data_IF_240920162478
#
_entry.id   IF_240920162478
#
_cell.length_a   1.000
_cell.length_b   1.000
_cell.length_c   1.000
_cell.angle_alpha   90.00
_cell.angle_beta   90.00
_cell.angle_gamma   90.00
#
_symmetry.space_group_name_H-M   'P 1'
#
loop_
_entity.id
_entity.type
_entity.pdbx_description
1 polymer ?
#
# COMPACT_ATOMS: atom_id res chain seq x y z
N UNK A 1 -6.18 15.04 -16.46
CA UNK A 1 -4.72 14.03 -16.29
C UNK A 1 -5.45 13.06 -17.43
N UNK A 2 -4.58 12.12 -17.87
CA UNK A 2 -4.57 11.35 -18.25
C UNK A 2 -4.83 9.68 -17.66
N UNK A 3 -5.81 8.96 -18.45
CA UNK A 3 -6.07 7.35 -17.27
C UNK A 3 -4.73 6.79 -17.00
N UNK A 4 -3.77 6.56 -18.09
CA UNK A 4 -2.18 6.17 -17.71
C UNK A 4 -1.64 6.94 -16.98
N UNK A 5 -1.67 8.17 -17.09
CA UNK A 5 -0.72 8.74 -15.80
C UNK A 5 -1.92 8.73 -14.11
N UNK A 6 -3.31 8.88 -14.14
CA UNK A 6 -4.03 8.19 -12.95
C UNK A 6 -3.50 6.93 -12.57
N UNK A 7 -3.57 6.18 -12.99
CA UNK A 7 -3.32 4.11 -13.07
C UNK A 7 -1.14 4.33 -12.54
N UNK A 8 -0.62 5.27 -13.29
CA UNK A 8 0.94 5.65 -12.68
C UNK A 8 0.89 6.01 -11.53
N UNK A 9 -0.05 6.84 -10.83
CA UNK A 9 0.13 7.47 -9.29
C UNK A 9 -0.45 6.68 -8.57
N UNK A 10 -1.41 5.75 -9.03
CA UNK A 10 -1.39 4.62 -7.93
C UNK A 10 -0.82 3.63 -7.88
N UNK A 11 -0.17 3.35 -8.80
CA UNK A 11 1.13 2.31 -8.28
C UNK A 11 1.90 2.57 -7.86
N UNK A 12 2.47 4.28 -7.78
CA UNK A 12 3.14 4.98 -6.88
C UNK A 12 2.75 4.93 -5.42
N UNK A 13 1.45 4.99 -5.63
CA UNK A 13 1.08 5.31 -4.08
C UNK A 13 0.94 3.78 -3.43
N UNK A 14 0.71 3.28 -4.13
CA UNK A 14 0.93 2.05 -3.61
C UNK A 14 2.41 1.49 -3.28
N UNK A 15 3.42 1.47 -3.90
CA UNK A 15 4.37 0.94 -3.60
C UNK A 15 5.03 2.13 -2.31
N UNK A 16 4.44 3.38 -2.60
CA UNK A 16 4.65 4.26 -1.24
C UNK A 16 4.28 4.17 0.20
N UNK A 17 2.84 3.55 0.31
CA UNK A 17 2.61 2.75 1.04
C UNK A 17 3.28 1.68 1.22
N UNK A 18 3.41 0.80 1.02
CA UNK A 18 4.58 -0.46 1.29
C UNK A 18 5.77 0.10 1.81
N UNK A 19 6.23 0.81 1.08
CA UNK A 19 7.87 1.57 1.70
C UNK A 19 7.75 2.45 2.61
N UNK A 20 6.39 3.25 3.11
CA UNK A 20 6.41 3.72 4.26
C UNK A 20 6.64 3.23 5.80
N UNK A 21 5.47 1.36 5.53
CA UNK A 21 5.34 0.65 6.45
C UNK A 21 6.75 0.14 6.52
N UNK A 22 7.83 -0.57 5.64
CA UNK A 22 9.16 -0.90 6.03
C UNK A 22 9.53 -0.01 6.49
N UNK A 23 9.70 1.10 6.64
CA UNK A 23 10.74 2.40 7.19
C UNK A 23 10.52 2.59 8.86
N UNK A 24 8.80 2.01 8.77
CA UNK A 24 8.28 2.15 10.52
C UNK A 24 8.75 1.02 10.92
N UNK A 25 9.34 -0.29 10.38
CA UNK A 25 9.41 -1.75 11.21
C UNK A 25 10.60 -1.48 12.22
N UNK A 26 11.40 -0.81 12.68
CA UNK A 26 12.41 -0.62 13.64
C UNK A 26 11.30 -0.07 14.52
N UNK A 27 11.04 1.18 14.71
CA UNK A 27 9.91 1.99 15.83
C UNK A 27 9.01 0.77 15.84
N UNK A 28 8.18 -0.15 15.56
CA UNK A 28 6.94 -0.70 15.53
C UNK A 28 7.97 -1.79 16.51
N UNK A 29 8.73 -2.82 15.73
CA UNK A 29 9.36 -3.54 16.80
C UNK A 29 10.29 -2.96 18.10
N UNK A 30 10.79 -1.72 18.44
CA UNK A 30 11.41 -1.60 19.43
C UNK A 30 10.22 -0.61 20.78
N UNK A 31 9.32 -0.35 20.07
CA UNK A 31 8.04 0.02 20.53
C UNK A 31 7.38 -0.73 21.38
N UNK A 32 7.50 -2.55 20.68
CA UNK A 32 6.84 -3.12 21.20
C UNK A 32 7.21 -4.49 22.15
N UNK A 33 9.33 -4.14 22.09
CA UNK A 33 9.86 -4.75 23.26
C UNK A 33 10.38 -5.92 22.50
N UNK A 34 9.46 -6.16 21.22
CA UNK A 34 9.65 -7.21 20.70
C UNK A 34 11.68 -7.73 20.29
N UNK A 35 11.11 -9.38 20.40
CA UNK A 35 12.76 -10.09 19.64
C UNK A 35 12.16 -10.10 18.43
N UNK A 36 13.57 -10.58 17.56
CA UNK A 36 13.51 -10.44 15.80
C UNK A 36 12.36 -11.60 15.55
N UNK A 37 12.72 -13.24 16.58
CA UNK A 37 11.79 -14.46 16.52
C UNK A 37 10.43 -13.66 16.10
N UNK A 38 9.59 -13.18 17.49
CA UNK A 38 8.55 -13.06 17.71
C UNK A 38 7.98 -11.74 16.72
N UNK A 39 8.61 -10.83 16.77
CA UNK A 39 8.45 -9.79 15.56
C UNK A 39 8.57 -10.45 13.69
N UNK A 40 9.34 -11.44 13.37
CA UNK A 40 9.18 -12.02 12.42
C UNK A 40 8.00 -12.78 12.02
N UNK A 41 7.46 -13.60 13.53
CA UNK A 41 6.42 -14.46 13.43
C UNK A 41 5.12 -13.64 13.35
N UNK A 42 5.24 -11.91 13.65
CA UNK A 42 3.83 -11.31 13.40
C UNK A 42 3.67 -10.86 11.91
N UNK A 43 5.46 -10.65 10.96
CA UNK A 43 5.38 -10.39 9.97
C UNK A 43 4.91 -11.08 8.61
N UNK A 44 4.82 -12.26 9.34
CA UNK A 44 4.09 -13.81 8.45
C UNK A 44 2.64 -13.60 8.43
N UNK A 45 1.77 -12.77 9.06
CA UNK A 45 0.60 -12.35 8.97
C UNK A 45 0.01 -12.02 7.88
N UNK A 46 0.74 -10.50 7.03
CA UNK A 46 0.95 -9.78 5.74
C UNK A 46 0.71 -10.79 4.84
N UNK A 47 1.57 -11.70 4.27
CA UNK A 47 1.27 -12.66 3.22
C UNK A 47 0.21 -13.22 3.48
N UNK A 48 0.03 -13.82 4.61
CA UNK A 48 -1.47 -14.23 4.60
C UNK A 48 -2.29 -13.80 4.51
N UNK A 49 -2.67 -12.52 4.65
CA UNK A 49 -3.85 -11.55 4.77
C UNK A 49 -3.60 -11.38 3.14
N UNK A 50 -2.82 -11.42 2.23
CA UNK A 50 -2.76 -11.28 1.04
C UNK A 50 -2.80 -12.16 0.16
N UNK A 51 -2.83 -13.47 0.50
CA UNK A 51 -3.19 -14.65 -0.17
C UNK A 51 -4.80 -14.95 -0.05
N UNK A 52 -5.49 -14.77 1.54
CA UNK A 52 -6.52 -14.84 1.41
C UNK A 52 -7.33 -13.75 0.51
N UNK A 53 -6.73 -12.56 0.60
CA UNK A 53 -7.70 -11.10 -0.54
C UNK A 53 -7.40 -11.42 -1.80
N UNK A 54 -6.34 -12.40 -2.32
CA UNK A 54 -5.87 -12.84 -3.99
C UNK A 54 -7.31 -14.11 -4.14
N UNK A 55 -7.80 -14.61 -3.22
CA UNK A 55 -8.93 -15.69 -3.66
C UNK A 55 -10.21 -14.84 -3.72
N UNK A 56 -10.21 -13.88 -2.43
CA UNK A 56 -11.57 -12.78 -2.86
C UNK A 56 -11.95 -12.39 -3.51
N UNK A 57 -10.90 -11.59 -4.10
CA UNK A 57 -11.11 -10.19 -4.99
C UNK A 57 -10.71 -11.03 -6.44
N UNK A 58 -9.77 -11.78 -6.56
CA UNK A 58 -10.70 -12.85 -8.03
C UNK A 58 -11.42 -13.05 -8.30
N UNK A 59 -12.68 -13.60 -7.32
CA UNK A 59 -14.02 -13.71 -7.13
C UNK A 59 -14.75 -12.58 -7.68
N UNK A 60 -14.38 -11.22 -7.03
CA UNK A 60 -15.20 -10.22 -7.30
C UNK A 60 -14.88 -9.53 -8.03
N UNK A 61 -13.20 -9.56 -8.84
CA UNK A 61 -13.24 -9.61 -10.48
C UNK A 61 -14.44 -9.65 -11.53
N UNK A 62 -15.02 -10.61 -11.13
CA UNK A 62 -16.13 -11.83 -12.22
C UNK A 62 -17.25 -10.49 -12.00
N UNK A 63 -17.50 -10.09 -11.18
CA UNK A 63 -19.32 -9.46 -10.68
C UNK A 63 -18.57 -7.94 -11.02
N UNK A 64 -17.51 -7.18 -10.30
CA UNK A 64 -17.45 -5.68 -10.19
C UNK A 64 -16.28 -5.79 -10.97
N UNK A 65 -16.21 -4.25 -11.52
CA UNK A 65 -15.38 -3.84 -12.63
C UNK A 65 -13.90 -3.69 -11.79
N UNK A 66 -12.55 -3.66 -12.37
CA UNK A 66 -11.92 -3.56 -11.85
C UNK A 66 -11.17 -2.07 -11.28
N UNK A 67 -11.64 -1.01 -12.28
CA UNK A 67 -12.03 0.41 -11.63
C UNK A 67 -12.74 0.62 -10.34
N UNK A 68 -13.23 -0.23 -10.21
CA UNK A 68 -14.60 0.14 -9.07
C UNK A 68 -13.75 -0.45 -7.30
N UNK A 69 -13.31 -1.29 -7.68
CA UNK A 69 -12.64 -2.28 -6.28
C UNK A 69 -11.30 -1.28 -6.28
N UNK A 70 -9.80 -1.26 -7.49
CA UNK A 70 -8.92 -0.66 -7.48
C UNK A 70 -9.40 1.13 -6.76
N UNK A 71 -10.80 1.83 -7.46
CA UNK A 71 -10.73 3.11 -6.54
C UNK A 71 -11.05 3.04 -5.05
N UNK A 72 -11.93 2.02 -4.59
CA UNK A 72 -11.89 1.49 -3.18
C UNK A 72 -10.51 0.98 -2.23
N UNK A 73 -10.05 0.58 -2.74
CA UNK A 73 -8.66 -0.02 -2.39
C UNK A 73 -7.99 0.76 -1.80
N UNK A 74 -7.48 1.55 -2.74
CA UNK A 74 -6.52 2.99 -3.10
C UNK A 74 -6.86 3.99 -2.21
N UNK A 75 -8.45 4.14 -1.86
CA UNK A 75 -8.43 5.25 -1.23
C UNK A 75 -8.47 4.49 0.38
N UNK A 76 -8.64 3.47 0.74
CA UNK A 76 -8.50 3.18 1.94
C UNK A 76 -6.99 2.35 1.99
N UNK A 77 -6.26 1.82 1.49
CA UNK A 77 -5.17 1.53 1.53
C UNK A 77 -3.96 2.71 2.45
N UNK A 78 -3.62 3.99 2.35
CA UNK A 78 -2.81 4.88 2.98
C UNK A 78 -3.13 4.96 4.25
N UNK A 79 -4.54 5.02 4.64
CA UNK A 79 -4.82 5.21 6.49
C UNK A 79 -4.46 3.88 6.67
N UNK A 80 -4.39 1.88 6.25
CA UNK A 80 -3.93 0.85 6.96
C UNK A 80 -2.31 1.24 7.24
N UNK A 81 -1.51 2.20 6.61
CA UNK A 81 -0.12 1.82 7.32
C UNK A 81 -0.24 2.56 8.42
N UNK A 82 -1.23 3.10 9.11
CA UNK A 82 -1.44 3.70 10.68
C UNK A 82 -1.41 2.69 11.55
N UNK A 83 -2.34 1.48 11.01
CA UNK A 83 -2.70 0.28 11.82
C UNK A 83 -1.15 -0.55 12.59
N UNK A 84 -0.24 -0.78 12.43
CA UNK A 84 1.04 -1.60 12.67
C UNK A 84 1.33 -0.38 13.74
N UNK A 85 1.84 0.86 13.80
CA UNK A 85 1.84 2.18 14.85
C UNK A 85 0.80 2.09 15.98
N UNK A 86 -0.28 1.91 16.04
CA UNK A 86 -1.36 1.88 16.71
C UNK A 86 -1.28 0.79 18.01
N UNK A 87 -0.90 -0.67 17.41
CA UNK A 87 -1.25 -1.31 18.43
C UNK A 87 -0.07 -1.73 19.54
N UNK A 88 -0.83 -2.22 20.54
CA UNK A 88 0.30 -2.02 21.72
C UNK A 88 0.89 -3.48 22.44
N UNK A 89 0.28 -4.72 21.19
CA UNK A 89 1.03 -5.97 21.24
C UNK A 89 1.18 -6.80 20.15
N UNK A 90 1.84 -7.69 20.06
CA UNK A 90 2.20 -8.80 19.16
C UNK A 90 1.53 -9.59 18.27
N UNK A 91 -0.43 -10.01 18.72
CA UNK A 91 -1.44 -10.26 18.45
C UNK A 91 -1.84 -9.56 17.59
N UNK A 92 -1.95 -7.89 18.22
CA UNK A 92 -2.89 -6.87 17.57
C UNK A 92 -1.63 -6.70 16.53
N UNK A 93 -0.40 -6.45 16.25
CA UNK A 93 0.07 -6.19 15.39
C UNK A 93 0.38 -7.67 14.42
N UNK A 94 -0.61 -8.48 14.24
CA UNK A 94 -0.45 -9.64 13.53
C UNK A 94 -1.82 -9.85 12.58
N UNK A 95 -2.58 -8.90 13.53
CA UNK A 95 -3.86 -8.49 12.79
C UNK A 95 -4.07 -7.29 12.22
N UNK A 96 -3.35 -6.39 12.57
CA UNK A 96 -3.12 -5.27 11.86
C UNK A 96 -2.41 -5.83 10.63
N UNK A 97 -1.27 -6.55 10.39
CA UNK A 97 -0.63 -7.09 9.24
C UNK A 97 -1.48 -7.60 8.44
N UNK A 98 -1.95 -8.61 8.72
CA UNK A 98 -3.12 -9.40 7.91
C UNK A 98 -4.35 -8.52 6.96
N UNK A 99 -4.64 -6.91 8.07
CA UNK A 99 -5.69 -6.54 7.59
C UNK A 99 -5.11 -5.39 6.19
N UNK A 100 -3.35 -4.98 6.76
CA UNK A 100 -2.66 -4.56 5.39
C UNK A 100 -2.05 -5.38 4.32
N UNK A 101 -1.79 -6.50 4.61
CA UNK A 101 -1.60 -7.31 3.86
C UNK A 101 -2.88 -7.78 2.31
N UNK A 102 -4.05 -7.87 3.11
CA UNK A 102 -4.82 -8.36 2.19
C UNK A 102 -5.37 -7.24 2.12
N UNK A 103 -5.77 -5.49 2.08
CA UNK A 103 -5.73 -4.60 1.66
C UNK A 103 -4.78 -4.25 0.18
N UNK A 104 -3.26 -4.53 0.81
CA UNK A 104 -2.23 -4.27 -0.65
C UNK A 104 -2.85 -5.25 -1.44
N UNK A 105 -3.03 -6.55 -1.43
CA UNK A 105 -3.10 -7.63 -2.23
C UNK A 105 -4.18 -7.10 -3.23
N UNK A 106 -5.41 -6.66 -2.82
CA UNK A 106 -6.58 -6.36 -3.24
C UNK A 106 -6.07 -5.10 -4.37
N UNK A 107 -5.63 -4.35 -3.62
CA UNK A 107 -4.93 -2.60 -4.32
C UNK A 107 -4.29 -3.80 -5.61
N UNK A 108 -2.93 -3.91 -4.96
CA UNK A 108 -2.18 -4.70 -6.35
C UNK A 108 -2.90 -5.73 -7.28
N UNK A 109 -3.68 -6.62 -6.98
CA UNK A 109 -4.54 -7.17 -8.12
C UNK A 109 -5.75 -6.31 -8.78
N UNK A 110 -6.16 -5.59 -8.82
CA UNK A 110 -7.01 -4.64 -9.43
C UNK A 110 -6.61 -3.65 -9.85
N UNK A 111 -5.18 -2.90 -9.55
CA UNK A 111 -4.49 -1.94 -10.31
C UNK A 111 -3.65 -3.04 -11.46
N UNK A 112 -3.45 -3.85 -11.43
CA UNK A 112 -2.81 -4.79 -12.41
C UNK A 112 -3.56 -5.33 -13.44
N UNK A 113 -4.78 -5.56 -13.04
CA UNK A 113 -6.08 -5.75 -13.56
C UNK A 113 -6.53 -4.45 -14.93
N UNK A 114 -6.28 -3.16 -14.36
CA UNK A 114 -6.85 -1.88 -14.73
C UNK A 114 -5.36 -1.55 -15.64
N UNK A 115 -4.94 -1.94 -14.92
CA UNK A 115 -3.76 -1.86 -16.41
C UNK A 115 -3.56 -1.94 -17.84
N UNK A 116 -3.59 -3.76 -17.00
CA UNK A 116 -3.72 -5.09 -18.41
C UNK A 116 -4.72 -3.96 -19.38
N UNK A 117 -5.95 -4.10 -18.96
CA UNK A 117 -7.09 -3.53 -19.50
C UNK A 117 -6.75 -1.89 -20.57
N UNK A 118 -6.23 -1.16 -19.82
CA UNK A 118 -5.63 0.07 -20.40
C UNK A 118 -4.46 0.00 -22.01
N UNK A 119 -3.36 -1.21 -21.16
CA UNK A 119 -2.37 -1.28 -22.29
C UNK A 119 -3.54 -2.43 -23.55
N UNK A 120 -4.39 -2.89 -23.29
CA UNK A 120 -5.05 -3.64 -24.68
C UNK A 120 -5.86 -2.66 -25.23
N UNK A 121 -6.04 -1.07 -24.50
CA UNK A 121 -6.35 -0.12 -25.33
C UNK A 121 -5.35 0.80 -26.22
N UNK A 122 -4.41 0.47 -25.71
CA UNK A 122 -3.36 1.17 -26.19
C UNK A 122 -1.83 0.49 -27.12
N UNK A 123 -1.32 1.31 -27.94
CA UNK A 123 -0.64 0.31 -28.95
C UNK A 123 0.81 -0.07 -28.77
N UNK A 124 0.67 0.48 -27.13
CA UNK A 124 2.50 0.31 -26.52
C UNK A 124 2.11 -0.14 -25.33
N UNK A 125 2.72 -0.78 -25.06
CA UNK A 125 3.40 -1.47 -23.81
C UNK A 125 3.21 -0.51 -22.69
N UNK A 126 2.65 -0.51 -21.62
CA UNK A 126 2.52 0.37 -20.61
C UNK A 126 2.91 -0.30 -19.04
N UNK A 127 3.01 -1.63 -19.10
CA UNK A 127 2.51 -2.13 -17.58
C UNK A 127 4.45 -2.32 -16.92
N UNK A 128 5.42 -2.50 -17.86
CA UNK A 128 6.79 -2.00 -17.11
C UNK A 128 6.89 -0.28 -16.48
N UNK A 129 6.33 0.75 -17.32
CA UNK A 129 6.37 1.92 -17.04
C UNK A 129 5.40 1.98 -15.64
N UNK A 130 4.30 0.85 -15.41
CA UNK A 130 3.39 1.47 -14.18
C UNK A 130 3.91 0.53 -12.88
N UNK A 131 4.97 -1.03 -13.27
CA UNK A 131 5.69 -1.01 -12.36
C UNK A 131 7.22 -0.16 -11.55
N UNK A 132 7.45 0.50 -12.80
CA UNK A 132 8.17 1.58 -12.25
C UNK A 132 7.97 2.26 -11.17
N UNK A 133 6.77 3.20 -11.52
CA UNK A 133 5.78 3.95 -10.56
C UNK A 133 6.01 2.81 -9.70
N UNK A 134 5.73 1.98 -9.34
CA UNK A 134 5.67 1.14 -8.04
C UNK A 134 6.71 1.63 -7.54
N UNK A 135 8.20 1.00 -8.05
CA UNK A 135 9.64 1.21 -7.45
C UNK A 135 9.73 2.67 -7.12
N UNK A 136 9.51 3.53 -7.99
CA UNK A 136 9.70 4.70 -7.49
C UNK A 136 9.07 5.11 -6.23
N UNK A 137 7.62 4.99 -6.16
CA UNK A 137 7.19 5.01 -4.62
C UNK A 137 7.54 4.48 -3.54
N UNK A 138 7.83 3.25 -3.81
CA UNK A 138 8.98 1.86 -2.90
C UNK A 138 10.23 2.97 -2.49
N UNK A 139 10.42 3.38 -3.78
CA UNK A 139 11.99 4.16 -2.66
C UNK A 139 11.79 5.56 -2.14
N UNK A 140 11.12 6.18 -2.58
CA UNK A 140 10.88 8.04 -2.30
C UNK A 140 10.00 8.11 -0.62
N UNK A 141 9.24 7.09 -0.46
CA UNK A 141 8.36 7.14 0.39
C UNK A 141 9.26 6.30 2.05
N UNK A 142 10.39 5.44 2.14
CA UNK A 142 11.27 5.64 3.07
C UNK A 142 11.97 6.31 3.27
N UNK A 143 12.94 6.51 2.08
CA UNK A 143 13.81 8.17 2.32
C UNK A 143 13.34 8.76 2.91
N UNK A 144 11.91 9.49 2.44
CA UNK A 144 11.19 10.71 3.42
C UNK A 144 10.80 10.50 4.60
N UNK A 145 10.17 9.26 4.78
CA UNK A 145 9.99 8.89 6.46
C UNK A 145 11.52 8.40 7.11
N UNK A 146 12.37 8.09 6.89
CA UNK A 146 13.26 7.76 7.87
C UNK A 146 13.97 9.17 8.14
N UNK A 147 14.09 10.12 6.61
CA UNK A 147 14.53 11.56 6.82
C UNK A 147 13.62 12.31 8.07
N UNK A 148 12.40 12.08 8.10
CA UNK A 148 11.51 13.18 9.30
C UNK A 148 11.85 12.22 10.57
N UNK A 149 12.41 11.02 10.41
CA UNK A 149 12.48 10.36 11.73
C UNK A 149 13.89 10.79 12.39
N UNK A 150 14.34 10.84 11.47
CA UNK A 150 16.02 11.95 11.87
C UNK A 150 16.13 12.67 11.66
N UNK A 151 15.39 13.85 11.82
CA UNK A 151 14.91 14.90 12.15
C UNK A 151 14.21 15.28 13.25
N UNK A 152 13.47 13.80 14.15
CA UNK A 152 13.19 13.92 15.42
C UNK A 152 11.51 14.37 15.45
N UNK A 153 11.11 14.19 14.27
CA UNK A 153 9.46 14.37 14.07
C UNK A 153 9.22 12.95 14.79
N UNK A 154 7.75 13.10 15.42
CA UNK A 154 6.94 12.57 16.21
C UNK A 154 6.49 11.14 15.24
N UNK A 155 6.50 9.80 14.69
CA UNK A 155 6.54 8.81 14.17
C UNK A 155 4.99 8.51 13.83
N UNK A 156 3.63 9.28 14.91
CA UNK A 156 2.60 9.06 14.39
C UNK A 156 2.14 9.77 13.90
N UNK A 157 2.92 11.21 14.00
CA UNK A 157 2.76 12.24 12.99
C UNK A 157 2.77 12.12 11.57
N UNK A 158 4.24 12.06 11.67
CA UNK A 158 4.65 11.45 10.24
C UNK A 158 4.09 10.41 9.45
N UNK A 159 3.45 9.28 10.01
CA UNK A 159 2.43 8.39 9.51
C UNK A 159 1.21 9.01 9.16
N UNK A 160 0.42 9.59 10.25
CA UNK A 160 -0.44 10.34 9.59
C UNK A 160 -0.49 11.63 8.12
N UNK A 161 0.42 12.25 7.92
CA UNK A 161 0.93 13.00 7.40
C UNK A 161 1.26 12.12 5.91
N UNK A 162 2.11 11.06 5.87
CA UNK A 162 2.13 10.37 4.52
C UNK A 162 1.24 9.66 4.25
N UNK A 163 0.20 9.64 5.25
CA UNK A 163 -1.12 8.36 4.62
C UNK A 163 -2.11 9.43 4.10
N UNK A 164 -2.35 10.86 4.78
CA UNK A 164 -2.59 12.14 4.10
C UNK A 164 -2.54 12.05 2.56
N UNK A 165 -1.18 12.79 2.74
CA UNK A 165 -0.64 12.64 1.32
C UNK A 165 -1.21 12.11 0.34
N UNK A 166 -0.65 11.22 0.42
CA UNK A 166 -0.88 9.76 -0.41
C UNK A 166 -2.55 9.32 -0.19
N UNK A 167 -3.56 9.33 0.09
CA UNK A 167 -4.85 9.21 -0.13
C UNK A 167 -5.07 10.78 -0.62
N UNK A 168 -4.40 11.55 -0.72
CA UNK A 168 -4.84 13.05 -1.41
C UNK A 168 -4.57 12.66 -3.24
N UNK A 169 -3.46 12.04 -3.07
CA UNK A 169 -2.91 11.85 -4.51
C UNK A 169 -3.88 10.86 -5.39
N UNK A 170 -4.55 9.62 -4.71
CA UNK A 170 -5.25 8.80 -4.57
C UNK A 170 -6.61 9.84 -5.35
N UNK A 171 -7.30 10.56 -4.45
CA UNK A 171 -8.24 11.00 -4.35
C UNK A 171 -8.51 12.09 -5.97
N UNK A 172 -6.70 12.56 -6.03
CA UNK A 172 -6.93 13.40 -7.83
C UNK A 172 -7.21 12.38 -8.56
N UNK A 173 -6.01 11.16 -8.59
CA UNK A 173 -6.19 10.26 -9.50
C UNK A 173 -7.05 9.36 -9.96
N UNK A 174 -8.29 9.62 -8.99
CA UNK A 174 -9.55 7.91 -9.36
C UNK A 174 -10.05 8.64 -9.47
N UNK A 175 -10.39 10.10 -9.54
CA UNK A 175 -11.05 11.46 -10.86
C UNK A 175 -11.22 11.31 -12.21
N UNK A 176 -9.60 9.95 -12.81
CA UNK A 176 -9.37 9.71 -13.95
C UNK A 176 -9.03 8.36 -14.25
N UNK A 177 -9.33 7.70 -13.66
CA UNK A 177 -9.42 6.08 -13.51
C UNK A 177 -10.00 5.61 -15.07
#
# INVERSE_FOLDING_TARGET
MSPRLATFLVFVVNGAVFGTWVAFIPTVKDGLGATGGEFGVALLFGPVGALVSQQITGQLLVRVSSRRLLTVSSLVYPWIVILPLAVPSLPLLAVALFVMGYVNSMMDLTMNAHGVALEDRSEKSIMSGLHAGWSLGGIIAPIAVAFALGLGVDPWLEAVVAALVLFLLVVYASRHL
#
